data_IF_744712360051
#
_entry.id   IF_744712360051
#
_cell.length_a   1.000
_cell.length_b   1.000
_cell.length_c   1.000
_cell.angle_alpha   90.00
_cell.angle_beta   90.00
_cell.angle_gamma   90.00
#
_symmetry.space_group_name_H-M   'P 1'
#
loop_
_entity.id
_entity.type
_entity.pdbx_description
1 polymer ?
#
# COMPACT_ATOMS: atom_id res chain seq x y z
N UNK A 1 -18.23 -32.17 19.46
CA UNK A 1 -17.00 -31.21 19.14
C UNK A 1 -16.28 -31.93 18.10
N UNK A 2 -16.66 -31.23 16.77
CA UNK A 2 -15.93 -32.02 15.81
C UNK A 2 -14.61 -32.17 15.69
N UNK A 3 -14.13 -33.66 14.98
CA UNK A 3 -13.08 -33.97 14.26
C UNK A 3 -12.33 -33.36 13.53
N UNK A 4 -13.24 -32.41 12.95
CA UNK A 4 -12.32 -31.57 11.62
C UNK A 4 -11.85 -30.62 11.99
N UNK A 5 -11.97 -30.01 13.31
CA UNK A 5 -10.97 -29.18 13.58
C UNK A 5 -9.74 -29.42 14.07
N UNK A 6 -9.51 -30.60 14.61
CA UNK A 6 -7.98 -30.77 14.79
C UNK A 6 -7.00 -31.83 13.57
N UNK A 7 -8.12 -32.65 12.50
CA UNK A 7 -7.30 -32.08 11.39
C UNK A 7 -6.79 -31.59 10.71
N UNK A 8 -7.37 -29.93 10.31
CA UNK A 8 -6.98 -28.93 10.07
C UNK A 8 -6.01 -28.68 10.80
N UNK A 9 -5.53 -28.44 11.77
CA UNK A 9 -4.49 -28.26 12.85
C UNK A 9 -3.74 -29.11 12.76
N UNK A 10 -3.79 -30.68 12.53
CA UNK A 10 -2.15 -31.40 12.31
C UNK A 10 -2.13 -31.31 10.94
N UNK A 11 -2.90 -31.34 9.66
CA UNK A 11 -2.17 -30.78 8.59
C UNK A 11 -1.68 -29.63 8.12
N UNK A 12 -2.15 -28.00 8.74
CA UNK A 12 -1.51 -26.84 9.19
C UNK A 12 0.37 -27.09 9.86
N UNK A 13 0.07 -27.84 10.77
CA UNK A 13 1.44 -28.16 11.70
C UNK A 13 2.29 -29.10 11.19
N UNK A 14 1.63 -30.22 10.00
CA UNK A 14 2.43 -30.66 9.02
C UNK A 14 2.92 -29.78 8.32
N UNK A 15 2.79 -29.32 7.48
CA UNK A 15 2.78 -28.34 6.66
C UNK A 15 3.94 -27.29 7.14
N UNK A 16 3.41 -27.15 8.62
CA UNK A 16 4.70 -26.07 9.04
C UNK A 16 5.91 -27.01 9.10
N UNK A 17 5.72 -28.21 9.53
CA UNK A 17 7.12 -29.25 9.99
C UNK A 17 7.56 -29.64 8.65
N UNK A 18 6.96 -29.56 7.17
CA UNK A 18 7.43 -30.47 6.03
C UNK A 18 8.04 -28.81 5.80
N UNK A 19 7.66 -27.89 5.96
CA UNK A 19 8.39 -26.28 5.67
C UNK A 19 9.92 -25.99 6.79
N UNK A 20 9.80 -26.76 7.34
CA UNK A 20 11.02 -26.83 8.78
C UNK A 20 11.90 -28.33 8.31
N UNK A 21 12.15 -28.57 6.87
CA UNK A 21 13.15 -29.60 6.40
C UNK A 21 14.40 -28.57 6.25
N UNK A 22 15.50 -27.93 6.65
CA UNK A 22 16.37 -27.76 6.39
C UNK A 22 17.90 -28.59 5.59
N UNK A 23 17.68 -28.12 4.46
CA UNK A 23 18.87 -28.77 3.24
C UNK A 23 19.41 -28.27 2.84
N UNK A 24 20.97 -28.51 2.29
CA UNK A 24 21.97 -28.03 2.61
C UNK A 24 22.42 -27.57 1.53
N UNK A 25 22.49 -25.59 1.41
CA UNK A 25 23.29 -25.39 0.59
C UNK A 25 24.28 -24.56 0.69
N UNK A 26 25.51 -24.55 0.53
CA UNK A 26 26.77 -23.87 0.48
C UNK A 26 26.55 -22.58 0.20
N UNK A 27 26.46 -21.56 1.51
CA UNK A 27 26.83 -20.29 1.70
C UNK A 27 26.33 -19.26 0.63
N UNK A 28 24.87 -19.12 0.65
CA UNK A 28 23.81 -18.31 -0.22
C UNK A 28 23.84 -17.02 -0.55
N UNK A 29 24.92 -16.98 0.35
CA UNK A 29 25.40 -15.28 -0.05
C UNK A 29 26.15 -15.19 -1.24
N UNK A 30 26.99 -16.93 -1.93
CA UNK A 30 27.03 -16.67 -3.01
C UNK A 30 26.77 -17.70 -4.23
N UNK A 31 25.63 -17.93 -4.15
CA UNK A 31 25.19 -18.87 -5.06
C UNK A 31 24.77 -17.42 -6.36
N UNK A 32 24.84 -17.83 -7.50
CA UNK A 32 25.07 -16.72 -8.84
C UNK A 32 23.61 -17.02 -9.31
N UNK A 33 23.19 -17.59 -8.97
CA UNK A 33 21.27 -18.31 -9.00
C UNK A 33 19.91 -17.67 -8.28
N UNK A 34 20.34 -17.24 -7.00
CA UNK A 34 20.05 -16.98 -6.00
C UNK A 34 19.62 -15.28 -6.14
N UNK A 35 18.21 -15.13 -6.84
CA UNK A 35 18.37 -13.22 -6.62
C UNK A 35 18.02 -12.68 -5.18
N UNK A 36 17.50 -13.32 -4.36
CA UNK A 36 18.08 -12.75 -2.75
C UNK A 36 19.53 -12.93 -2.37
N UNK A 37 20.13 -13.37 -2.82
CA UNK A 37 21.75 -14.14 -2.26
C UNK A 37 20.78 -14.29 -1.10
N UNK A 38 19.89 -14.54 -0.05
CA UNK A 38 19.62 -15.23 1.51
C UNK A 38 18.63 -16.27 1.13
N UNK A 39 18.59 -17.11 2.39
CA UNK A 39 17.04 -18.03 2.66
C UNK A 39 15.91 -17.57 3.12
N UNK A 40 15.14 -16.40 2.66
CA UNK A 40 14.13 -15.99 3.79
C UNK A 40 13.59 -16.88 4.39
N UNK A 41 13.55 -16.02 5.64
CA UNK A 41 12.77 -16.67 7.33
C UNK A 41 11.65 -17.12 6.85
N UNK A 42 11.10 -18.21 7.12
CA UNK A 42 9.79 -18.42 7.03
C UNK A 42 8.95 -18.20 7.87
N UNK A 43 9.40 -18.20 9.22
CA UNK A 43 8.42 -17.68 10.60
C UNK A 43 8.11 -15.90 10.58
N UNK A 44 8.76 -14.89 10.03
CA UNK A 44 8.92 -13.79 9.56
C UNK A 44 8.11 -13.23 8.98
N UNK A 45 8.12 -14.04 7.75
CA UNK A 45 6.89 -13.86 6.49
C UNK A 45 5.68 -13.94 6.63
N UNK A 46 5.59 -15.31 7.72
CA UNK A 46 4.72 -16.02 8.14
C UNK A 46 3.84 -14.83 9.04
N UNK A 47 4.12 -14.38 10.42
CA UNK A 47 3.96 -13.51 11.32
C UNK A 47 3.76 -12.09 10.67
N UNK A 48 3.79 -11.59 9.39
CA UNK A 48 4.26 -10.01 8.99
C UNK A 48 3.04 -10.61 7.94
N UNK A 49 2.85 -11.43 7.24
CA UNK A 49 1.57 -12.07 6.40
C UNK A 49 -0.10 -11.56 7.49
N UNK A 50 0.16 -12.35 8.49
CA UNK A 50 -0.94 -12.51 9.16
C UNK A 50 -1.13 -11.05 10.21
N UNK A 51 -0.56 -10.18 10.25
CA UNK A 51 -0.38 -9.29 10.56
C UNK A 51 -1.29 -7.65 9.73
N UNK A 52 -0.74 -7.97 8.41
CA UNK A 52 -1.74 -7.65 7.69
C UNK A 52 -3.39 -7.78 7.50
N UNK A 53 -2.88 -9.20 7.32
CA UNK A 53 -4.46 -9.95 7.44
C UNK A 53 -5.44 -9.22 8.44
N UNK A 54 -4.67 -8.97 9.84
CA UNK A 54 -5.57 -8.91 11.02
C UNK A 54 -5.90 -7.45 10.30
N UNK A 55 -5.43 -6.78 10.29
CA UNK A 55 -5.02 -5.00 9.61
C UNK A 55 -6.64 -5.32 8.87
N UNK A 56 -6.06 -6.08 7.62
CA UNK A 56 -7.77 -5.81 6.46
C UNK A 56 -8.93 -6.21 7.48
N UNK A 57 -8.75 -7.20 8.37
CA UNK A 57 -9.84 -7.74 9.00
C UNK A 57 -10.43 -7.11 9.72
N UNK A 58 -9.79 -6.29 10.19
CA UNK A 58 -9.90 -4.74 11.19
C UNK A 58 -10.58 -3.73 10.00
N UNK A 59 -10.41 -3.52 8.75
CA UNK A 59 -10.99 -2.67 7.93
C UNK A 59 -12.13 -2.89 7.58
N UNK A 60 -12.67 -4.71 7.45
CA UNK A 60 -13.61 -5.13 6.84
C UNK A 60 -14.71 -4.95 8.37
N UNK A 61 -14.17 -5.22 9.65
CA UNK A 61 -15.35 -5.24 10.57
C UNK A 61 -15.80 -3.59 10.87
N UNK A 62 -14.87 -2.52 10.45
CA UNK A 62 -15.09 -1.66 10.45
C UNK A 62 -15.81 -1.14 9.01
N UNK A 63 -16.04 -1.54 8.32
CA UNK A 63 -16.71 -1.41 6.89
C UNK A 63 -18.02 -1.74 7.23
N UNK A 64 -18.21 -3.10 7.73
CA UNK A 64 -19.39 -3.33 8.06
C UNK A 64 -20.26 -2.67 9.19
N UNK A 65 -19.86 -1.53 10.09
CA UNK A 65 -20.67 -0.74 11.17
C UNK A 65 -20.67 0.58 10.17
N UNK A 66 -19.59 0.99 9.21
CA UNK A 66 -19.72 2.40 8.11
C UNK A 66 -19.17 2.10 6.81
N UNK A 67 -20.14 1.97 6.26
CA UNK A 67 -19.55 1.73 4.45
C UNK A 67 -18.86 2.88 3.98
N UNK A 68 -17.66 2.66 3.60
CA UNK A 68 -17.22 3.83 2.70
C UNK A 68 -16.28 2.97 1.23
N UNK A 69 -17.50 3.03 0.20
CA UNK A 69 -16.53 2.20 -1.17
C UNK A 69 -15.02 2.53 -1.35
N UNK A 70 -14.68 3.73 -1.25
CA UNK A 70 -13.32 4.50 -1.52
C UNK A 70 -12.29 3.22 -0.19
N UNK A 71 -12.85 2.67 1.04
CA UNK A 71 -12.04 2.27 2.05
C UNK A 71 -11.85 0.84 1.18
N UNK A 72 -12.28 -0.02 -0.11
CA UNK A 72 -11.68 -1.25 -0.63
C UNK A 72 -10.74 -1.41 -0.90
N UNK A 73 -10.12 -0.37 -1.49
CA UNK A 73 -8.80 0.07 -2.04
C UNK A 73 -7.60 -0.45 -0.87
N UNK A 74 -8.23 0.11 0.28
CA UNK A 74 -7.01 0.02 1.41
C UNK A 74 -6.92 -1.65 1.92
N UNK A 75 -8.10 -2.46 1.43
CA UNK A 75 -8.63 -3.52 2.07
C UNK A 75 -7.64 -4.58 0.54
N UNK A 76 -8.11 -4.21 -0.37
CA UNK A 76 -7.39 -4.95 -1.65
C UNK A 76 -5.64 -4.82 -1.48
N UNK A 77 -5.39 -3.88 -1.06
CA UNK A 77 -3.96 -3.37 -0.91
C UNK A 77 -3.54 -4.23 0.29
N UNK A 78 -3.82 -4.58 1.01
CA UNK A 78 -3.34 -5.00 2.25
C UNK A 78 -3.07 -6.55 2.54
N UNK A 79 -4.57 -6.98 1.15
CA UNK A 79 -4.94 -8.77 1.10
C UNK A 79 -3.52 -8.60 -0.06
N UNK A 80 -3.17 -8.09 -1.30
CA UNK A 80 -1.91 -8.16 -2.02
C UNK A 80 -0.63 -8.29 -1.21
N UNK A 81 -0.94 -7.38 -0.50
CA UNK A 81 0.75 -7.37 0.33
C UNK A 81 0.55 -8.97 0.96
N UNK A 82 -0.01 -9.07 1.76
CA UNK A 82 -0.02 -10.36 2.64
C UNK A 82 -0.03 -11.18 1.42
N UNK A 83 -0.43 -11.54 0.43
CA UNK A 83 0.10 -12.29 -0.48
C UNK A 83 1.16 -12.78 -1.10
N UNK A 84 1.88 -11.32 -1.39
CA UNK A 84 3.28 -11.39 -1.49
C UNK A 84 4.33 -12.09 -0.39
N UNK A 85 3.85 -11.53 0.55
CA UNK A 85 4.53 -12.27 1.88
C UNK A 85 4.32 -13.67 2.08
N UNK A 86 3.00 -14.54 1.68
CA UNK A 86 3.05 -15.57 1.31
C UNK A 86 3.86 -16.30 0.70
N UNK A 87 3.72 -15.57 -0.82
CA UNK A 87 4.78 -16.20 -1.60
C UNK A 87 6.44 -16.03 -1.51
N UNK A 88 7.04 -15.39 -0.52
CA UNK A 88 8.34 -15.97 -0.16
C UNK A 88 8.29 -17.01 0.67
N UNK A 89 7.23 -17.86 1.32
CA UNK A 89 7.43 -19.23 1.29
C UNK A 89 7.89 -20.21 0.50
N UNK A 90 7.48 -20.60 -0.31
CA UNK A 90 7.57 -21.10 -1.60
C UNK A 90 8.67 -20.62 -2.36
N UNK A 91 9.31 -19.35 -2.30
CA UNK A 91 10.17 -18.83 -3.15
C UNK A 91 11.62 -19.44 -2.18
N UNK A 92 11.57 -19.15 -0.88
CA UNK A 92 12.59 -20.11 0.27
C UNK A 92 13.22 -21.19 -0.12
N UNK A 93 11.84 -22.39 -0.87
CA UNK A 93 12.17 -23.47 -1.21
C UNK A 93 12.85 -23.27 -2.39
N UNK A 94 12.46 -23.26 -3.35
CA UNK A 94 12.58 -22.67 -4.70
C UNK A 94 13.22 -21.60 -5.48
N UNK A 95 14.64 -21.19 -4.73
CA UNK A 95 15.15 -20.10 -4.80
C UNK A 95 15.74 -19.84 -6.43
N UNK A 96 15.47 -20.94 -7.09
CA UNK A 96 16.25 -20.55 -8.62
C UNK A 96 14.83 -20.18 -9.62
N UNK A 97 13.77 -19.91 -9.36
CA UNK A 97 12.55 -19.83 -10.64
C UNK A 97 12.37 -18.31 -10.51
N UNK A 98 12.72 -17.57 -11.21
CA UNK A 98 13.08 -16.57 -11.60
C UNK A 98 11.81 -15.62 -12.10
N UNK A 99 10.68 -16.77 -12.38
CA UNK A 99 9.33 -16.38 -12.47
C UNK A 99 8.70 -16.36 -10.38
N UNK A 100 8.72 -17.03 -9.86
CA UNK A 100 8.21 -16.82 -8.82
C UNK A 100 8.58 -15.62 -8.08
N UNK A 101 10.46 -15.03 -8.52
CA UNK A 101 10.90 -13.65 -8.26
C UNK A 101 10.00 -12.49 -8.74
N UNK A 102 9.48 -12.58 -9.93
CA UNK A 102 8.79 -11.42 -10.60
C UNK A 102 7.70 -11.63 -10.36
N UNK A 103 7.03 -12.79 -9.91
CA UNK A 103 5.27 -12.73 -9.23
C UNK A 103 5.41 -12.06 -8.32
N UNK A 104 6.39 -12.51 -7.05
CA UNK A 104 6.72 -11.84 -6.14
C UNK A 104 6.65 -10.29 -5.97
N UNK A 105 7.90 -10.01 -6.65
CA UNK A 105 8.10 -8.33 -6.50
C UNK A 105 6.66 -7.67 -7.54
N UNK A 106 6.08 -8.20 -8.32
CA UNK A 106 4.94 -7.71 -9.01
C UNK A 106 3.62 -6.94 -8.07
N UNK A 107 3.22 -8.39 -7.24
CA UNK A 107 2.47 -8.12 -6.29
C UNK A 107 2.26 -7.38 -5.06
N UNK A 108 3.98 -7.66 -5.01
CA UNK A 108 4.24 -6.61 -3.72
C UNK A 108 4.53 -5.13 -4.00
N UNK A 109 4.68 -5.00 -5.31
CA UNK A 109 4.53 -3.64 -5.81
C UNK A 109 2.84 -2.99 -5.98
N UNK A 110 2.25 -3.80 -6.55
CA UNK A 110 0.69 -3.65 -6.25
C UNK A 110 0.07 -3.22 -5.53
N UNK A 111 0.89 -3.63 -4.16
CA UNK A 111 -0.30 -3.25 -2.70
C UNK A 111 -0.21 -1.67 -2.54
N UNK A 112 1.50 -1.21 -2.65
CA UNK A 112 1.18 0.49 -2.59
C UNK A 112 0.46 1.30 -3.49
N UNK A 113 0.21 0.99 -3.86
CA UNK A 113 -0.94 1.64 -5.32
C UNK A 113 -2.45 1.74 -4.62
N UNK A 114 -2.73 0.43 -4.41
CA UNK A 114 -4.04 0.50 -3.80
C UNK A 114 -3.88 1.90 -2.05
N UNK A 115 -3.26 1.79 -1.46
CA UNK A 115 -3.12 2.31 0.05
C UNK A 115 -2.91 4.02 -0.61
N UNK A 116 -2.13 4.27 -2.05
CA UNK A 116 -1.79 5.69 -2.42
C UNK A 116 -3.34 6.29 -2.93
N UNK A 117 -3.72 5.15 -3.78
CA UNK A 117 -5.19 5.54 -4.63
C UNK A 117 -6.24 5.61 -2.67
N UNK A 118 -5.94 5.24 -1.90
CA UNK A 118 -7.26 5.44 -0.58
C UNK A 118 -6.63 7.00 -0.30
N UNK A 119 -5.69 7.36 -0.07
CA UNK A 119 -4.88 8.39 0.61
C UNK A 119 -5.35 9.51 -0.47
N UNK A 120 -5.09 9.75 -1.80
CA UNK A 120 -5.93 10.55 -3.05
C UNK A 120 -7.40 10.76 -2.99
N UNK A 121 -8.51 9.85 -2.54
CA UNK A 121 -9.63 9.88 -2.62
C UNK A 121 -9.69 10.61 -0.75
N UNK A 122 -9.56 10.17 -0.21
CA UNK A 122 -9.22 10.80 1.58
C UNK A 122 -8.87 12.40 1.64
N UNK A 123 -8.01 12.75 0.92
CA UNK A 123 -7.53 14.23 0.78
C UNK A 123 -8.42 14.78 -0.24
N UNK A 124 -9.25 14.52 -1.29
CA UNK A 124 -10.24 14.82 -1.50
C UNK A 124 -12.12 15.43 -0.98
N UNK A 125 -11.66 13.99 -0.41
CA UNK A 125 -13.26 14.17 0.89
C UNK A 125 -12.77 15.01 1.97
N UNK A 126 -11.40 15.29 2.47
CA UNK A 126 -11.39 16.19 3.56
C UNK A 126 -11.81 17.16 3.09
N UNK A 127 -11.28 17.75 1.88
CA UNK A 127 -11.29 19.31 1.14
C UNK A 127 -12.68 19.30 1.16
N UNK A 128 -14.00 18.53 0.53
CA UNK A 128 -14.91 18.34 0.33
C UNK A 128 -15.78 18.72 1.84
N UNK A 129 -15.57 18.10 2.89
CA UNK A 129 -16.02 18.22 4.19
C UNK A 129 -15.67 19.45 4.90
N UNK A 130 -14.56 19.94 4.72
CA UNK A 130 -13.72 21.41 5.37
C UNK A 130 -14.77 22.35 4.39
N UNK A 131 -15.32 22.74 2.96
CA UNK A 131 -15.79 23.21 2.44
C UNK A 131 -14.62 24.41 1.95
N UNK A 132 -13.00 23.29 1.85
CA UNK A 132 -12.48 24.59 1.52
C UNK A 132 -11.43 24.11 -0.01
N UNK A 133 -12.55 23.39 -0.36
CA UNK A 133 -11.89 23.38 -2.06
C UNK A 133 -11.46 24.63 -2.72
N UNK A 134 -11.57 26.22 -2.12
CA UNK A 134 -10.80 27.13 -2.80
C UNK A 134 -9.59 27.37 -2.31
N UNK A 135 -9.04 26.09 -1.44
CA UNK A 135 -7.65 26.41 -0.49
C UNK A 135 -6.96 25.38 -1.26
N UNK A 136 -7.72 24.52 -1.81
CA UNK A 136 -6.32 23.44 -3.00
C UNK A 136 -6.01 24.03 -4.49
N UNK A 137 -4.91 23.56 -4.13
CA UNK A 137 -4.43 24.14 -5.89
C UNK A 137 -5.06 23.88 -7.14
N UNK A 138 -5.71 22.66 -6.99
CA UNK A 138 -6.04 22.01 -7.96
C UNK A 138 -7.59 21.72 -7.48
N UNK A 139 -8.65 21.43 -8.22
CA UNK A 139 -9.53 20.82 -7.43
C UNK A 139 -10.09 19.44 -7.18
N UNK A 140 -9.88 18.42 -6.69
CA UNK A 140 -9.61 17.43 -5.37
C UNK A 140 -10.12 16.24 -6.66
N UNK A 141 -11.40 16.82 -7.29
CA UNK A 141 -11.60 15.47 -8.67
C UNK A 141 -10.12 15.49 -9.76
N UNK A 142 -9.84 16.37 -9.42
CA UNK A 142 -8.56 15.99 -11.06
C UNK A 142 -7.36 15.40 -10.44
N UNK A 143 -6.88 16.04 -9.03
CA UNK A 143 -5.82 15.62 -8.45
C UNK A 143 -6.23 14.25 -8.31
N UNK A 144 -7.20 13.74 -7.52
CA UNK A 144 -7.60 12.06 -7.57
C UNK A 144 -7.21 10.94 -9.33
N UNK A 145 -8.24 11.61 -10.06
CA UNK A 145 -7.83 11.11 -11.42
C UNK A 145 -6.65 11.15 -11.75
N UNK A 146 -6.04 12.44 -11.76
CA UNK A 146 -4.61 12.01 -12.71
C UNK A 146 -3.37 11.65 -11.96
N UNK A 147 -3.87 11.47 -10.80
CA UNK A 147 -2.53 10.20 -10.20
C UNK A 147 -2.79 9.00 -9.97
N UNK A 148 -4.35 8.77 -9.87
CA UNK A 148 -4.73 7.39 -10.11
C UNK A 148 -4.30 6.96 -11.61
N UNK A 149 -4.64 7.92 -12.43
CA UNK A 149 -4.73 7.29 -13.88
C UNK A 149 -2.92 7.21 -14.08
N UNK A 150 -2.12 8.01 -13.49
CA UNK A 150 -0.73 8.15 -13.48
C UNK A 150 -0.14 6.42 -12.82
N UNK A 151 -0.47 6.16 -11.89
CA UNK A 151 -0.11 4.72 -10.94
C UNK A 151 -0.87 3.89 -11.97
N UNK A 152 -1.77 3.56 -12.67
CA UNK A 152 -2.10 2.85 -13.55
C UNK A 152 -0.99 2.55 -14.89
N UNK A 153 -0.64 3.45 -15.28
CA UNK A 153 0.07 3.63 -16.25
C UNK A 153 1.35 3.33 -16.27
N UNK A 154 2.12 3.77 -14.53
CA UNK A 154 2.78 2.64 -13.92
C UNK A 154 2.83 1.30 -13.86
N UNK A 155 2.32 1.16 -13.04
CA UNK A 155 1.45 -0.37 -12.97
C UNK A 155 1.77 -1.21 -14.02
N UNK A 156 1.37 -0.81 -15.54
CA UNK A 156 1.55 -1.76 -16.72
C UNK A 156 2.91 -1.38 -17.16
N UNK A 157 3.19 -0.03 -16.81
CA UNK A 157 4.76 -0.30 -17.18
C UNK A 157 5.94 -1.48 -16.34
N UNK A 158 5.47 -1.58 -14.89
CA UNK A 158 6.46 -2.18 -14.11
C UNK A 158 5.72 -3.77 -14.68
N UNK A 159 4.25 -4.24 -15.13
CA UNK A 159 3.88 -5.86 -15.66
C UNK A 159 4.69 -5.85 -16.67
N UNK A 160 4.64 -5.02 -17.87
CA UNK A 160 5.41 -4.90 -18.98
C UNK A 160 6.83 -5.21 -18.56
N UNK A 161 7.93 -4.44 -17.71
CA UNK A 161 9.36 -4.67 -16.96
C UNK A 161 9.10 -6.09 -16.71
N UNK A 162 8.23 -6.39 -15.75
CA UNK A 162 8.29 -7.71 -14.81
C UNK A 162 8.00 -8.57 -16.01
N UNK A 163 7.49 -8.86 -16.65
CA UNK A 163 6.93 -10.11 -18.13
C UNK A 163 8.38 -10.08 -18.55
N UNK A 164 9.02 -8.92 -18.96
CA UNK A 164 10.15 -9.04 -19.81
C UNK A 164 11.39 -9.60 -19.34
N UNK A 165 10.90 -9.69 -17.64
CA UNK A 165 12.88 -9.89 -16.96
C UNK A 165 12.28 -11.22 -16.66
N UNK A 166 11.42 -11.98 -17.31
CA UNK A 166 11.35 -13.41 -17.50
C UNK A 166 12.32 -14.42 -18.20
N UNK A 167 12.39 -13.73 -19.39
CA UNK A 167 13.48 -14.03 -20.75
C UNK A 167 14.84 -13.62 -20.43
N UNK A 168 15.86 -14.74 -20.69
CA UNK A 168 16.89 -14.46 -20.27
C UNK A 168 18.03 -13.49 -21.27
N UNK A 169 16.84 -12.94 -22.42
CA UNK A 169 17.43 -11.66 -23.29
C UNK A 169 17.18 -10.68 -23.34
N UNK A 170 15.91 -10.86 -22.50
CA UNK A 170 15.23 -9.50 -21.95
C UNK A 170 15.44 -8.85 -20.59
N UNK A 171 16.06 -9.88 -19.71
CA UNK A 171 15.88 -9.32 -18.51
C UNK A 171 16.38 -8.30 -17.93
N UNK A 172 17.50 -7.64 -18.56
CA UNK A 172 18.27 -6.68 -18.39
C UNK A 172 17.06 -4.95 -18.58
N UNK A 173 16.50 -5.45 -19.87
CA UNK A 173 15.98 -4.27 -20.21
C UNK A 173 14.44 -4.61 -19.79
N UNK A 174 13.84 -5.81 -19.11
CA UNK A 174 13.09 -5.59 -18.59
C UNK A 174 12.97 -5.06 -17.24
N UNK A 175 13.92 -5.20 -15.96
CA UNK A 175 14.16 -4.66 -15.19
C UNK A 175 14.51 -3.40 -15.25
N UNK A 176 15.01 -2.89 -16.15
CA UNK A 176 14.94 -1.40 -16.37
C UNK A 176 13.72 -0.91 -16.88
N UNK A 177 13.07 -1.38 -17.55
CA UNK A 177 11.72 -1.03 -17.46
C UNK A 177 10.56 -0.99 -16.07
N UNK A 178 10.92 -2.04 -15.29
CA UNK A 178 10.18 -1.95 -14.30
C UNK A 178 10.62 -0.95 -12.98
N UNK A 179 12.08 -0.60 -13.00
CA UNK A 179 12.57 -0.22 -12.50
C UNK A 179 12.38 2.04 -12.54
N UNK A 180 12.44 1.72 -13.58
CA UNK A 180 11.38 3.26 -14.80
C UNK A 180 9.73 3.79 -13.92
N UNK A 181 9.24 2.45 -13.93
CA UNK A 181 7.84 2.48 -13.70
C UNK A 181 7.56 3.04 -12.31
N UNK A 182 8.09 2.80 -11.04
CA UNK A 182 9.12 3.07 -9.76
C UNK A 182 9.48 4.16 -9.34
N UNK A 183 10.39 4.48 -10.78
CA UNK A 183 11.29 6.26 -10.40
C UNK A 183 10.07 7.37 -10.94
N UNK A 184 8.45 6.60 -11.64
CA UNK A 184 7.62 7.77 -12.32
C UNK A 184 6.29 7.77 -11.05
N UNK A 185 6.36 6.63 -10.28
CA UNK A 185 5.64 6.49 -9.56
C UNK A 185 5.93 7.55 -8.57
N UNK A 186 7.07 7.27 -7.88
CA UNK A 186 7.70 7.83 -6.82
C UNK A 186 7.42 9.07 -6.92
N UNK A 187 7.79 10.08 -7.77
CA UNK A 187 8.10 11.28 -8.48
C UNK A 187 6.47 11.65 -8.28
N UNK A 188 5.81 10.93 -9.23
CA UNK A 188 4.11 11.17 -8.99
C UNK A 188 3.67 11.49 -7.43
N UNK A 189 4.10 10.61 -6.48
CA UNK A 189 3.53 10.67 -5.06
C UNK A 189 4.33 11.30 -4.34
N UNK A 190 5.42 11.82 -4.41
CA UNK A 190 6.20 12.84 -4.08
C UNK A 190 5.26 14.42 -4.26
N UNK A 191 5.05 14.70 -5.96
CA UNK A 191 4.30 15.63 -6.00
C UNK A 191 2.92 15.80 -5.28
N UNK A 192 2.19 14.87 -5.27
CA UNK A 192 0.87 14.43 -4.56
C UNK A 192 1.73 14.91 -2.94
N UNK A 193 2.04 14.55 -2.76
CA UNK A 193 2.47 14.94 -0.98
C UNK A 193 2.82 16.41 -0.78
N UNK A 194 3.20 17.01 -1.47
CA UNK A 194 3.77 18.47 -1.92
C UNK A 194 2.50 19.01 -1.70
N UNK A 195 1.54 18.83 -2.85
CA UNK A 195 0.06 19.69 -2.97
C UNK A 195 -0.74 19.06 -1.63
N UNK A 196 -0.69 18.14 -0.76
CA UNK A 196 -1.20 17.79 0.67
C UNK A 196 -0.65 18.45 1.25
N UNK A 197 0.75 19.07 1.44
CA UNK A 197 1.47 19.87 2.76
C UNK A 197 0.73 21.36 2.28
N UNK A 198 0.69 21.82 1.18
CA UNK A 198 0.07 22.75 0.51
C UNK A 198 -1.20 22.93 1.16
N UNK A 199 -2.15 22.36 0.74
CA UNK A 199 -3.58 22.42 1.73
C UNK A 199 -3.37 22.27 3.15
N UNK A 200 -2.64 21.58 3.88
CA UNK A 200 -2.75 21.71 5.46
C UNK A 200 -2.07 23.24 5.75
N UNK A 201 -1.20 23.35 4.71
CA UNK A 201 -0.66 24.99 5.33
C UNK A 201 -1.82 26.10 5.01
N UNK A 202 -2.54 25.87 4.03
CA UNK A 202 -3.45 26.80 3.58
C UNK A 202 -4.51 26.76 4.50
N UNK A 203 -4.98 25.75 5.20
CA UNK A 203 -6.02 26.01 5.95
C UNK A 203 -5.64 26.23 7.50
N UNK A 204 -4.64 26.22 7.59
CA UNK A 204 -3.67 26.20 9.01
C UNK A 204 -3.73 28.18 9.31
N UNK A 205 -3.29 28.99 7.82
CA UNK A 205 -2.84 29.93 7.79
C UNK A 205 -4.23 30.53 7.54
N UNK A 206 -5.07 30.10 6.87
CA UNK A 206 -6.53 31.03 6.17
C UNK A 206 -7.79 30.45 7.54
N UNK A 207 -7.60 29.34 8.19
CA UNK A 207 -8.15 28.89 9.11
C UNK A 207 -8.03 28.47 10.44
N UNK A 208 -7.11 29.29 11.17
CA UNK A 208 -6.75 28.82 12.47
C UNK A 208 -7.55 28.66 13.41
N UNK A 209 -8.50 29.14 13.37
CA UNK A 209 -9.76 29.03 14.10
C UNK A 209 -10.50 27.31 14.39
N UNK A 210 -10.31 26.33 13.24
CA UNK A 210 -10.53 25.50 12.32
C UNK A 210 -9.58 24.02 13.02
N UNK A 211 -8.01 24.57 13.29
CA UNK A 211 -7.16 24.26 13.50
C UNK A 211 -6.56 23.52 14.83
N UNK A 212 -7.48 24.29 15.56
CA UNK A 212 -6.91 24.06 17.12
C UNK A 212 -7.19 22.39 17.42
N UNK A 213 -5.83 21.96 18.33
CA UNK A 213 -6.11 20.35 18.50
C UNK A 213 -6.87 20.30 20.06
N UNK A 214 -7.88 19.35 19.91
CA UNK A 214 -9.27 19.74 20.79
C UNK A 214 -8.53 19.09 22.46
N UNK A 215 -8.72 19.52 22.88
CA UNK A 215 -8.24 19.44 24.33
C UNK A 215 -8.53 18.08 25.05
N UNK A 216 -9.75 17.49 24.54
CA UNK A 216 -10.73 15.92 24.91
C UNK A 216 -9.84 15.22 23.90
N UNK A 217 -9.08 13.54 24.22
CA UNK A 217 -9.26 12.75 23.62
C UNK A 217 -10.17 12.19 23.01
N UNK A 218 -11.30 12.08 23.49
CA UNK A 218 -12.24 11.81 22.55
C UNK A 218 -12.90 12.67 21.72
N UNK A 219 -12.86 14.03 21.84
CA UNK A 219 -13.03 15.51 20.45
C UNK A 219 -11.55 14.75 19.39
N UNK A 220 -10.56 14.36 19.78
CA UNK A 220 -9.08 14.75 19.15
C UNK A 220 -9.93 13.38 18.04
N UNK A 221 -9.86 12.42 18.52
CA UNK A 221 -10.31 10.94 17.25
C UNK A 221 -11.53 11.25 16.60
N UNK A 222 -11.94 12.93 16.32
CA UNK A 222 -13.52 12.90 16.13
C UNK A 222 -13.11 14.19 15.16
N UNK A 223 -11.88 15.08 14.94
CA UNK A 223 -11.31 16.18 14.24
C UNK A 223 -11.01 15.72 13.30
N UNK A 224 -10.93 16.53 12.24
CA UNK A 224 -10.62 16.28 10.73
C UNK A 224 -8.64 16.33 11.17
N UNK A 225 -8.16 17.20 11.79
CA UNK A 225 -6.76 17.06 12.07
C UNK A 225 -6.34 16.14 12.20
N UNK A 226 -7.15 15.02 12.96
CA UNK A 226 -6.58 13.55 13.30
C UNK A 226 -6.36 12.72 12.14
N UNK A 227 -7.77 13.12 11.08
CA UNK A 227 -7.51 12.30 9.92
C UNK A 227 -6.45 12.76 9.12
N UNK A 228 -6.45 14.24 9.08
CA UNK A 228 -5.38 14.72 8.65
C UNK A 228 -3.78 14.07 8.75
N UNK A 229 -3.41 13.88 10.26
CA UNK A 229 -2.49 13.51 11.23
C UNK A 229 -2.03 11.83 10.30
N UNK A 230 -3.55 11.16 10.61
CA UNK A 230 -3.30 9.67 9.87
C UNK A 230 -3.15 9.63 8.04
N UNK A 231 -3.37 10.43 7.24
CA UNK A 231 -3.41 10.61 6.06
C UNK A 231 -1.40 10.89 6.04
N UNK A 232 -1.13 11.76 6.57
CA UNK A 232 0.38 12.49 7.15
C UNK A 232 0.80 11.00 7.20
N UNK A 233 1.13 10.32 8.75
CA UNK A 233 1.54 9.30 8.39
C UNK A 233 1.99 7.84 7.50
N UNK A 234 0.83 7.61 7.21
CA UNK A 234 0.48 7.09 5.83
C UNK A 234 1.43 7.11 4.47
N UNK A 235 1.09 8.71 4.30
CA UNK A 235 2.00 9.24 3.59
C UNK A 235 3.89 9.19 3.69
N UNK A 236 4.15 9.42 4.88
CA UNK A 236 5.34 9.06 5.32
C UNK A 236 5.99 7.00 5.01
N UNK A 237 4.84 6.67 6.18
CA UNK A 237 5.01 4.96 5.25
C UNK A 237 5.37 4.82 4.09
N UNK A 238 4.90 5.31 2.85
CA UNK A 238 4.52 4.94 1.84
C UNK A 238 5.78 5.53 0.96
N UNK A 239 5.91 6.41 1.67
CA UNK A 239 7.41 6.94 0.87
C UNK A 239 8.63 6.61 1.34
N UNK A 240 8.55 6.44 2.13
CA UNK A 240 9.60 5.05 2.91
C UNK A 240 9.94 3.92 2.04
N UNK A 241 8.67 3.15 1.87
CA UNK A 241 8.90 1.73 1.21
C UNK A 241 8.96 2.48 -0.08
N UNK A 242 8.75 3.16 -0.64
CA UNK A 242 8.58 3.40 -2.36
C UNK A 242 10.23 4.18 -2.85
N UNK A 243 10.64 4.74 -1.76
CA UNK A 243 12.44 4.96 -2.01
C UNK A 243 13.31 3.49 -1.77
N UNK A 244 12.53 3.04 -0.83
CA UNK A 244 13.53 1.99 -0.81
C UNK A 244 13.66 1.04 -1.46
N UNK A 245 12.28 0.56 -2.12
CA UNK A 245 12.30 -0.40 -3.44
C UNK A 245 12.49 0.14 -4.77
N UNK A 246 12.59 1.54 -5.05
CA UNK A 246 13.79 2.27 -6.04
C UNK A 246 15.14 1.97 -5.86
N UNK A 247 15.80 2.28 -4.52
CA UNK A 247 17.10 2.04 -4.13
C UNK A 247 17.68 0.71 -4.32
N UNK A 248 16.77 -0.49 -4.03
CA UNK A 248 16.92 -1.91 -3.94
C UNK A 248 16.98 -2.37 -5.45
N UNK A 249 16.23 -1.74 -6.44
CA UNK A 249 16.31 -2.09 -7.72
C UNK A 249 17.13 -1.74 -8.44
N UNK A 250 17.53 -0.31 -8.00
CA UNK A 250 18.75 0.56 -8.87
C UNK A 250 20.39 -0.18 -8.21
N UNK A 251 20.48 -0.90 -7.21
CA UNK A 251 21.34 -1.57 -6.97
C UNK A 251 21.67 -3.02 -7.47
N UNK A 252 20.41 -3.41 -7.85
CA UNK A 252 20.32 -4.58 -8.98
C UNK A 252 20.80 -5.96 -8.00
N UNK A 253 20.81 -7.16 -8.26
CA UNK A 253 20.95 -8.59 -7.84
C UNK A 253 22.11 -8.51 -6.81
N UNK A 254 23.13 -7.26 -6.88
CA UNK A 254 24.15 -7.21 -5.71
C UNK A 254 23.62 -6.43 -4.50
N UNK A 255 22.65 -5.62 -4.45
CA UNK A 255 22.89 -4.71 -3.62
C UNK A 255 22.97 -5.23 -2.16
N UNK A 256 23.75 -4.43 -0.79
CA UNK A 256 23.46 -4.84 0.14
C UNK A 256 22.29 -4.87 0.56
N UNK A 257 21.05 -4.05 0.15
CA UNK A 257 19.77 -3.82 0.67
C UNK A 257 18.94 -4.69 -0.12
N UNK A 258 18.94 -5.84 -1.21
CA UNK A 258 18.92 -6.86 -1.39
C UNK A 258 19.26 -7.90 -0.82
N UNK A 259 20.31 -7.93 -0.37
CA UNK A 259 20.66 -9.38 0.29
C UNK A 259 20.40 -9.45 1.75
N UNK A 260 20.25 -8.51 2.50
CA UNK A 260 20.27 -8.04 3.92
C UNK A 260 18.16 -8.41 4.12
N UNK A 261 17.58 -9.77 4.69
CA UNK A 261 16.63 -9.68 4.92
C UNK A 261 16.45 -8.69 6.06
N UNK A 262 16.80 -7.76 7.02
CA UNK A 262 16.09 -7.15 8.08
C UNK A 262 15.73 -5.78 7.61
N UNK A 263 16.32 -5.30 6.41
CA UNK A 263 16.09 -3.97 5.63
C UNK A 263 14.93 -4.15 4.96
N UNK A 264 14.34 -5.56 4.26
CA UNK A 264 13.09 -5.39 3.74
C UNK A 264 12.19 -5.65 4.92
N UNK A 265 12.07 -5.98 6.14
CA UNK A 265 11.14 -5.93 6.59
C UNK A 265 10.83 -4.35 7.74
N UNK A 266 12.67 -4.30 8.48
CA UNK A 266 12.31 -2.76 8.56
C UNK A 266 12.06 -1.72 7.86
N UNK A 267 12.40 -1.72 6.42
CA UNK A 267 11.93 -0.45 5.50
C UNK A 267 10.83 -0.58 4.43
N UNK A 268 10.88 -1.63 4.42
CA UNK A 268 9.28 -2.12 3.48
C UNK A 268 8.13 -2.76 3.89
N UNK A 269 8.09 -3.38 5.09
CA UNK A 269 7.19 -4.06 5.87
C UNK A 269 6.35 -3.16 6.88
N UNK A 270 7.43 -2.90 7.75
CA UNK A 270 7.13 -2.11 8.69
C UNK A 270 6.83 -0.65 8.95
N UNK A 271 7.04 0.18 7.93
CA UNK A 271 6.68 1.65 7.88
C UNK A 271 5.58 1.45 7.47
N UNK A 272 5.13 0.82 6.50
CA UNK A 272 3.95 0.43 5.26
C UNK A 272 2.89 0.12 6.12
N UNK A 273 3.02 -0.94 7.46
CA UNK A 273 2.26 -1.58 8.20
C UNK A 273 1.16 -0.59 9.50
N UNK A 274 2.54 0.55 9.78
CA UNK A 274 2.03 1.48 10.32
C UNK A 274 0.99 2.73 9.59
N UNK A 275 1.79 2.89 8.36
CA UNK A 275 0.41 3.15 7.67
C UNK A 275 -0.37 3.54 7.53
N UNK A 276 -0.73 2.08 7.81
CA UNK A 276 -2.25 1.27 7.19
C UNK A 276 -2.91 1.60 8.66
N UNK A 277 -2.43 0.60 9.26
CA UNK A 277 -3.02 0.77 10.51
C UNK A 277 -3.52 1.44 11.62
N UNK A 278 -3.01 2.80 11.06
CA UNK A 278 -3.39 4.22 11.61
C UNK A 278 -4.90 4.38 11.14
N UNK A 279 -5.13 3.93 10.07
CA UNK A 279 -7.08 4.32 9.99
C UNK A 279 -7.56 2.95 10.06
N UNK A 280 -6.82 1.83 10.34
CA UNK A 280 -7.84 1.07 11.67
C UNK A 280 -8.04 2.04 12.79
N UNK A 281 -7.45 2.47 13.54
CA UNK A 281 -7.67 3.35 14.67
C UNK A 281 -8.27 4.69 14.11
N UNK A 282 -8.28 5.25 13.31
CA UNK A 282 -8.98 6.64 12.63
C UNK A 282 -9.88 6.24 11.55
N UNK A 283 -10.76 5.39 11.58
CA UNK A 283 -11.95 4.84 10.35
C UNK A 283 -12.32 6.29 9.87
N UNK A 284 -11.40 6.68 8.39
CA UNK A 284 -12.24 7.58 7.88
C UNK A 284 -13.74 7.89 7.86
N UNK A 285 -14.58 7.09 6.96
CA UNK A 285 -16.16 6.86 7.00
C UNK A 285 -16.78 7.57 8.63
N UNK A 286 -16.20 7.34 9.76
CA UNK A 286 -16.81 7.74 10.86
C UNK A 286 -16.75 9.52 10.93
N UNK A 287 -15.66 10.01 10.76
CA UNK A 287 -15.03 11.34 10.68
C UNK A 287 -15.94 12.30 8.88
N UNK A 288 -15.91 11.83 7.45
CA UNK A 288 -16.37 11.99 7.03
C UNK A 288 -18.11 11.81 6.94
N UNK A 289 -18.90 11.24 7.97
CA UNK A 289 -20.51 11.31 7.48
C UNK A 289 -21.27 12.52 8.28
N UNK A 290 -20.40 13.87 8.68
CA UNK A 290 -21.04 14.43 9.65
C UNK A 290 -22.01 15.82 8.57
N UNK A 291 -21.90 15.13 6.94
CA UNK A 291 -22.60 15.69 5.51
C UNK A 291 -23.32 14.63 5.17
N UNK A 292 -24.50 14.07 5.75
CA UNK A 292 -25.41 13.26 4.71
C UNK A 292 -25.67 14.12 3.62
N UNK A 293 -25.41 14.81 2.94
CA UNK A 293 -26.06 14.94 1.85
C UNK A 293 -25.22 14.97 0.70
N UNK A 294 -24.81 13.60 -0.14
CA UNK A 294 -24.73 13.48 -1.29
C UNK A 294 -24.45 11.81 -1.52
N UNK A 295 -25.31 10.76 -1.66
CA UNK A 295 -25.16 9.44 -1.96
C UNK A 295 -24.01 8.93 -2.66
N UNK A 296 -22.86 8.46 -2.16
CA UNK A 296 -21.81 7.82 -2.82
C UNK A 296 -22.35 7.11 -4.43
N UNK A 297 -23.45 6.50 -4.67
CA UNK A 297 -23.88 6.64 -5.99
C UNK A 297 -24.31 7.63 -6.44
N UNK A 298 -25.14 8.63 -5.95
CA UNK A 298 -25.55 9.88 -6.46
C UNK A 298 -24.22 11.04 -6.73
N UNK A 299 -23.47 10.94 -6.39
CA UNK A 299 -21.87 11.43 -6.73
C UNK A 299 -21.41 11.08 -8.00
N UNK A 300 -21.37 9.72 -8.38
CA UNK A 300 -21.29 9.64 -9.58
C UNK A 300 -22.15 9.29 -10.48
N UNK A 301 -23.49 9.83 -10.41
CA UNK A 301 -24.31 10.01 -11.19
C UNK A 301 -24.48 10.96 -11.41
N UNK A 302 -24.91 12.45 -10.30
CA UNK A 302 -25.27 13.75 -10.31
C UNK A 302 -23.87 13.84 -11.16
N UNK A 303 -22.69 13.52 -10.84
CA UNK A 303 -22.05 14.40 -11.78
C UNK A 303 -22.02 13.60 -13.27
N UNK A 304 -22.58 12.83 -13.69
CA UNK A 304 -22.93 12.70 -15.24
C UNK A 304 -24.01 13.56 -15.71
N UNK A 305 -25.15 13.74 -14.47
CA UNK A 305 -26.30 14.55 -15.01
C UNK A 305 -25.85 15.99 -15.11
N UNK A 306 -25.01 16.81 -14.30
CA UNK A 306 -24.37 18.01 -14.20
C UNK A 306 -23.96 18.78 -15.98
N UNK A 307 -23.63 17.86 -16.91
CA UNK A 307 -23.58 17.80 -18.52
C UNK A 307 -24.38 18.20 -19.01
N UNK A 308 -25.75 17.51 -19.09
CA UNK A 308 -27.06 18.11 -19.82
C UNK A 308 -27.50 19.22 -19.61
N UNK A 309 -27.12 20.38 -18.14
CA UNK A 309 -27.97 21.23 -17.59
C UNK A 309 -26.90 22.46 -18.22
N UNK A 310 -25.83 22.44 -18.97
CA UNK A 310 -25.03 23.61 -19.54
C UNK A 310 -24.28 23.69 -20.86
N UNK A 311 -25.38 22.96 -22.02
CA UNK A 311 -25.67 23.43 -23.46
C UNK A 311 -26.59 24.20 -23.72
#
# INVERSE_FOLDING_TARGET
>A
MSPRKTLIFSLLFHSLCASAQEEPFLDPKNDPKNPLKYIPNKSLAVISALLYLAVAAGCVIWGFKRWGRYMLTIIIGCVCYAIGLFIRLPFASNTHQLGIYIFLNTITVLAPCGFIATVYMLLGRLALQLDADDYLLVKARIITKVFVTSDIVTLLIQASGGSMSTSEELSDIGTKIFLTGLIIQLISFVFYMGVFAVFIYRMKVNRPGECYLPRNKHEFFTHWTALAGSIAISCIGILIRSVFRTIELSEGYGGHLATTEGYFYALDTLPLFIGIAVFVVTWPPLYLTKYKHVKSTDVVMEMGTSRRVQK
#
